data_IF_627619640515
#
_entry.id   IF_627619640515
#
_cell.length_a   1.000
_cell.length_b   1.000
_cell.length_c   1.000
_cell.angle_alpha   90.00
_cell.angle_beta   90.00
_cell.angle_gamma   90.00
#
_symmetry.space_group_name_H-M   'P 1'
#
loop_
_entity.id
_entity.type
_entity.pdbx_description
1 polymer ?
#
# COMPACT_ATOMS: atom_id res chain seq x y z
N UNK A 1 7.79 11.24 -11.93
CA UNK A 1 6.23 11.24 -12.48
C UNK A 1 6.39 10.07 -13.38
N UNK A 2 7.77 9.67 -14.59
CA UNK A 2 7.59 8.79 -15.50
C UNK A 2 7.17 7.27 -15.01
N UNK A 3 7.48 6.91 -14.07
CA UNK A 3 7.11 5.35 -13.33
C UNK A 3 5.60 5.53 -13.31
N UNK A 4 4.61 6.25 -12.89
CA UNK A 4 3.40 6.44 -12.91
C UNK A 4 2.05 6.50 -14.10
N UNK A 5 2.98 7.54 -14.89
CA UNK A 5 2.61 7.66 -16.23
C UNK A 5 2.84 7.23 -17.74
N UNK A 6 4.11 5.86 -17.30
CA UNK A 6 4.02 5.25 -18.32
C UNK A 6 4.09 3.31 -17.60
N UNK A 7 5.20 3.00 -16.71
CA UNK A 7 5.21 1.92 -16.41
C UNK A 7 3.92 1.21 -16.05
N UNK A 8 3.30 2.12 -14.87
CA UNK A 8 2.34 1.78 -14.01
C UNK A 8 0.82 1.72 -14.80
N UNK A 9 0.88 2.36 -15.91
CA UNK A 9 -0.66 2.89 -16.83
C UNK A 9 -0.70 1.46 -17.45
N UNK A 10 -0.09 0.44 -18.31
CA UNK A 10 -0.62 -0.77 -18.55
C UNK A 10 -1.48 -1.79 -17.90
N UNK A 11 -1.19 -1.49 -16.46
CA UNK A 11 -1.79 -2.45 -15.26
C UNK A 11 -3.39 -1.49 -14.28
N UNK A 12 -3.12 -0.38 -14.95
CA UNK A 12 -4.38 0.55 -13.91
C UNK A 12 -4.66 1.40 -14.94
N UNK A 13 -6.29 1.60 -14.32
CA UNK A 13 -7.46 2.70 -15.08
C UNK A 13 -7.13 4.11 -13.83
N UNK A 14 -6.66 4.69 -14.61
CA UNK A 14 -6.26 6.29 -14.11
C UNK A 14 -7.93 6.59 -14.09
N UNK A 15 -8.34 6.99 -12.73
CA UNK A 15 -9.55 8.06 -12.25
C UNK A 15 -9.51 9.73 -11.81
N UNK A 16 -9.40 10.61 -12.71
CA UNK A 16 -8.55 11.71 -12.50
C UNK A 16 -9.65 12.17 -11.52
N UNK A 17 -9.05 13.11 -10.65
CA UNK A 17 -10.34 14.17 -9.61
C UNK A 17 -9.40 15.29 -9.24
N UNK A 18 -9.79 16.89 -9.50
CA UNK A 18 -9.32 17.39 -8.56
C UNK A 18 -10.13 18.00 -7.79
N UNK A 19 -9.85 17.58 -6.18
CA UNK A 19 -11.05 18.34 -5.07
C UNK A 19 -11.39 19.29 -5.21
N UNK A 20 -10.10 20.01 -5.79
CA UNK A 20 -10.30 21.73 -5.64
C UNK A 20 -11.17 22.16 -7.01
N UNK A 21 -10.89 21.74 -8.03
CA UNK A 21 -12.20 21.89 -9.58
C UNK A 21 -13.22 21.50 -9.00
N UNK A 22 -13.58 20.41 -8.35
CA UNK A 22 -14.53 19.99 -7.74
C UNK A 22 -15.35 20.31 -7.06
N UNK A 23 -15.11 21.22 -6.28
CA UNK A 23 -16.00 22.73 -5.30
C UNK A 23 -16.52 23.71 -5.52
N UNK A 24 -16.10 24.20 -7.31
CA UNK A 24 -16.17 24.80 -7.92
C UNK A 24 -14.79 26.28 -7.80
N UNK A 25 -13.78 25.79 -7.87
CA UNK A 25 -12.59 26.46 -7.58
C UNK A 25 -11.86 26.97 -9.13
N UNK A 26 -11.66 28.05 -9.32
CA UNK A 26 -11.15 28.14 -11.21
C UNK A 26 -9.84 27.81 -11.35
N UNK A 27 -9.25 27.65 -12.11
CA UNK A 27 -7.71 27.34 -12.97
C UNK A 27 -7.45 28.23 -13.85
N UNK A 28 -6.34 28.95 -13.47
CA UNK A 28 -5.37 29.34 -12.42
C UNK A 28 -6.41 29.87 -11.23
N UNK A 29 -6.13 29.42 -9.97
CA UNK A 29 -6.98 30.20 -8.13
C UNK A 29 -5.78 31.11 -7.63
N UNK A 30 -5.64 31.52 -7.06
CA UNK A 30 -5.53 31.88 -5.62
C UNK A 30 -4.86 31.02 -4.83
N UNK A 31 -4.03 31.23 -4.24
CA UNK A 31 -2.94 30.26 -3.23
C UNK A 31 -4.22 29.86 -2.00
N UNK A 32 -4.18 28.40 -2.15
CA UNK A 32 -4.61 28.32 -0.61
C UNK A 32 -3.70 27.26 0.66
N UNK A 33 -3.95 27.66 1.87
CA UNK A 33 -3.05 27.18 2.75
C UNK A 33 -4.43 26.14 3.99
N UNK A 34 -3.88 25.55 4.35
CA UNK A 34 -4.54 25.04 5.28
C UNK A 34 -3.91 25.88 7.24
N UNK A 35 -4.85 26.24 7.95
CA UNK A 35 -4.75 27.42 9.00
C UNK A 35 -5.07 26.42 10.17
N UNK A 36 -4.14 26.37 11.23
CA UNK A 36 -5.04 25.57 12.25
C UNK A 36 -5.37 26.93 13.41
N UNK A 37 -6.11 26.88 13.76
CA UNK A 37 -7.06 27.74 14.77
C UNK A 37 -6.21 27.07 16.00
N UNK A 38 -6.78 28.85 17.02
CA UNK A 38 -6.24 28.66 18.46
C UNK A 38 -7.33 27.12 19.16
N UNK A 39 -8.45 26.97 18.96
CA UNK A 39 -8.92 25.58 19.41
C UNK A 39 -8.46 24.10 18.47
N UNK A 40 -7.65 24.28 18.05
CA UNK A 40 -6.75 23.22 17.09
C UNK A 40 -7.43 22.77 15.72
N UNK A 41 -8.53 23.12 14.72
CA UNK A 41 -8.90 22.76 14.10
C UNK A 41 -8.15 23.27 13.26
N UNK A 42 -8.24 22.56 11.65
CA UNK A 42 -7.39 22.73 10.29
C UNK A 42 -8.33 23.47 9.60
N UNK A 43 -8.35 24.32 8.90
CA UNK A 43 -8.97 25.49 8.18
C UNK A 43 -8.61 25.65 6.70
N UNK A 44 -9.19 25.28 5.39
CA UNK A 44 -8.42 25.41 4.12
C UNK A 44 -9.23 27.25 3.86
N UNK A 45 -8.10 27.66 3.71
CA UNK A 45 -8.53 29.46 3.35
C UNK A 45 -7.51 30.00 2.03
N UNK A 46 -7.67 30.82 1.48
CA UNK A 46 -6.94 31.67 0.64
C UNK A 46 -5.96 32.27 1.68
N UNK A 47 -4.84 32.30 1.13
CA UNK A 47 -3.52 33.12 0.96
C UNK A 47 -3.86 34.57 1.49
N UNK A 48 -4.37 35.24 0.21
CA UNK A 48 -4.99 36.55 0.32
C UNK A 48 -6.19 37.16 0.71
N UNK A 49 -6.26 38.25 0.83
CA UNK A 49 -7.79 38.63 1.12
C UNK A 49 -8.40 38.74 0.05
N UNK A 50 -9.95 38.33 -0.08
CA UNK A 50 -10.92 37.80 1.27
C UNK A 50 -10.37 36.74 2.60
N UNK A 51 -9.40 36.19 2.12
CA UNK A 51 -9.40 34.75 2.85
C UNK A 51 -10.51 34.05 3.09
N UNK A 52 -11.08 34.02 1.81
CA UNK A 52 -12.34 32.92 2.26
C UNK A 52 -12.06 31.50 2.54
N UNK A 53 -12.98 30.95 3.23
CA UNK A 53 -12.72 29.81 3.84
C UNK A 53 -13.25 28.89 3.26
N UNK A 54 -12.63 27.69 2.63
CA UNK A 54 -13.42 26.73 1.88
C UNK A 54 -13.74 25.60 2.37
N UNK A 55 -13.06 25.48 3.76
CA UNK A 55 -13.22 24.57 4.57
C UNK A 55 -14.61 23.11 4.27
N UNK A 56 -15.63 23.84 4.42
CA UNK A 56 -16.85 23.05 4.70
C UNK A 56 -17.57 22.89 3.50
N UNK A 57 -17.24 23.78 2.02
CA UNK A 57 -16.82 23.16 0.59
C UNK A 57 -16.34 22.05 0.44
N UNK A 58 -15.16 21.83 0.65
CA UNK A 58 -14.18 20.56 0.28
C UNK A 58 -14.82 19.50 1.49
N UNK A 59 -14.98 19.66 2.43
CA UNK A 59 -15.63 18.80 3.78
C UNK A 59 -16.89 18.12 2.92
N UNK A 60 -18.21 18.90 3.06
CA UNK A 60 -19.09 18.43 1.71
C UNK A 60 -19.05 17.73 0.95
N UNK A 61 -17.51 18.20 -0.12
CA UNK A 61 -17.54 17.70 -1.35
C UNK A 61 -16.99 16.10 -1.00
N UNK A 62 -15.98 16.03 0.01
CA UNK A 62 -15.69 14.45 0.94
C UNK A 62 -16.66 13.69 0.93
N UNK A 63 -17.71 14.04 1.63
CA UNK A 63 -18.69 13.36 2.16
C UNK A 63 -19.68 12.68 1.02
N UNK A 64 -19.88 13.56 0.10
CA UNK A 64 -20.25 13.42 -1.49
C UNK A 64 -19.51 12.02 -1.73
N UNK A 65 -18.66 12.88 -2.30
CA UNK A 65 -17.51 11.88 -3.61
C UNK A 65 -17.02 10.33 -2.79
N UNK A 66 -16.38 10.55 -1.17
CA UNK A 66 -15.39 9.26 -0.85
C UNK A 66 -16.71 7.81 -1.18
N UNK A 67 -17.86 8.10 -1.54
CA UNK A 67 -18.96 6.56 -1.12
C UNK A 67 -18.74 6.21 -2.72
N UNK A 68 -18.21 6.95 -3.24
CA UNK A 68 -18.29 6.79 -5.24
C UNK A 68 -17.09 6.14 -5.39
N UNK A 69 -16.06 5.84 -4.65
CA UNK A 69 -14.56 5.18 -5.06
C UNK A 69 -14.61 4.57 -3.94
N UNK A 70 -15.26 3.85 -3.19
CA UNK A 70 -15.39 2.26 -2.30
C UNK A 70 -14.38 1.26 -2.62
N UNK A 71 -14.14 1.39 -4.40
CA UNK A 71 -14.13 0.03 -5.06
C UNK A 71 -12.39 0.04 -5.95
N UNK A 72 -11.86 1.72 -5.39
CA UNK A 72 -10.59 2.11 -5.71
C UNK A 72 -9.61 1.06 -5.19
N UNK A 73 -8.94 0.50 -5.94
CA UNK A 73 -7.44 -0.18 -5.19
C UNK A 73 -6.06 0.38 -4.71
N UNK A 74 -6.65 1.75 -5.18
CA UNK A 74 -5.55 3.12 -4.09
C UNK A 74 -5.43 4.47 -4.88
N UNK A 75 -5.01 4.98 -4.37
CA UNK A 75 -4.89 6.60 -4.80
C UNK A 75 -3.56 7.49 -4.70
N UNK A 76 -3.46 8.11 -5.96
CA UNK A 76 -2.30 8.96 -5.69
C UNK A 76 -2.83 10.18 -5.38
N UNK A 77 -1.92 11.07 -4.63
CA UNK A 77 -2.38 12.41 -3.84
C UNK A 77 -1.15 13.52 -4.82
N UNK A 78 -1.77 14.49 -5.22
CA UNK A 78 -0.17 15.61 -5.51
C UNK A 78 0.31 16.29 -3.94
N UNK A 79 1.79 15.90 -3.58
CA UNK A 79 2.02 16.17 -2.28
C UNK A 79 2.02 17.89 -2.44
N UNK A 80 2.20 17.86 -1.20
CA UNK A 80 1.68 19.42 -0.25
C UNK A 80 0.60 20.28 -0.43
N UNK A 81 -0.29 19.69 -1.11
CA UNK A 81 -1.89 20.81 -1.60
C UNK A 81 -1.99 20.74 -0.37
N UNK A 82 -3.00 21.57 -0.16
CA UNK A 82 -4.27 21.81 1.36
C UNK A 82 -4.99 21.03 0.77
N UNK A 83 -5.59 20.51 -0.06
CA UNK A 83 -6.84 19.69 -0.28
C UNK A 83 -6.38 18.01 -0.38
N UNK A 84 -4.93 17.73 -1.16
CA UNK A 84 -4.58 16.75 -1.45
C UNK A 84 -2.95 16.05 -0.92
N UNK A 85 -2.72 17.01 -0.24
CA UNK A 85 -1.14 16.73 0.34
C UNK A 85 -1.24 15.25 1.44
N UNK A 86 -0.55 13.91 1.09
CA UNK A 86 -0.95 12.94 2.08
C UNK A 86 -0.16 13.91 3.47
N UNK A 87 0.83 13.85 3.31
CA UNK A 87 1.83 14.09 4.80
C UNK A 87 2.67 15.46 4.59
N UNK A 88 3.49 16.33 5.57
CA UNK A 88 3.93 16.95 5.48
C UNK A 88 3.24 18.45 5.09
N UNK A 89 2.27 18.54 4.99
CA UNK A 89 1.40 19.80 4.27
C UNK A 89 1.74 21.00 5.35
N UNK A 90 2.26 22.47 4.85
CA UNK A 90 2.39 23.74 5.75
C UNK A 90 1.48 23.69 6.07
N UNK A 91 1.15 23.73 7.55
CA UNK A 91 0.49 24.93 8.47
C UNK A 91 0.45 26.03 9.12
N UNK A 92 -0.34 26.88 9.05
CA UNK A 92 -0.13 28.31 9.30
C UNK A 92 -0.81 29.06 10.60
N UNK A 93 -0.04 29.40 11.13
CA UNK A 93 -1.39 29.53 11.99
C UNK A 93 -2.49 30.61 11.39
N UNK A 94 -3.40 31.26 13.04
CA UNK A 94 -4.42 32.17 12.02
C UNK A 94 -3.68 33.71 12.04
N UNK A 95 -2.74 34.24 12.16
CA UNK A 95 -2.15 35.54 12.31
C UNK A 95 -1.04 35.32 10.74
N UNK A 96 -1.28 33.95 9.96
CA UNK A 96 -0.36 33.69 8.95
C UNK A 96 1.18 33.36 9.03
N UNK A 97 1.56 33.47 9.76
CA UNK A 97 2.43 32.90 9.96
C UNK A 97 2.97 31.64 9.85
N UNK A 98 4.44 31.04 8.97
CA UNK A 98 4.78 29.39 8.80
C UNK A 98 4.79 29.00 10.00
N UNK A 99 3.65 28.04 10.22
CA UNK A 99 3.83 27.06 10.98
C UNK A 99 5.07 25.68 10.56
N UNK A 100 4.53 24.64 11.28
CA UNK A 100 5.49 23.06 11.26
C UNK A 100 4.49 22.70 9.84
N UNK A 101 5.44 22.06 8.78
CA UNK A 101 5.37 21.05 8.11
C UNK A 101 4.56 19.40 8.63
N UNK A 102 3.01 20.03 8.98
CA UNK A 102 2.88 18.62 10.15
C UNK A 102 0.97 18.53 9.58
N UNK A 103 0.49 18.73 8.52
CA UNK A 103 -0.58 18.37 8.15
C UNK A 103 -0.82 17.30 6.86
N UNK A 104 -2.37 17.30 6.78
CA UNK A 104 -2.60 16.72 5.75
C UNK A 104 -3.53 17.70 4.96
N UNK A 105 -3.73 17.35 3.82
CA UNK A 105 -5.05 17.93 2.74
C UNK A 105 -6.44 17.22 3.36
N UNK A 106 -7.47 18.43 3.51
CA UNK A 106 -8.30 17.75 3.87
C UNK A 106 -9.57 16.44 3.34
N UNK A 107 -9.49 17.33 2.34
CA UNK A 107 -9.87 15.52 1.38
C UNK A 107 -9.01 14.51 1.49
N UNK A 108 -7.44 14.36 1.44
CA UNK A 108 -7.11 13.29 1.78
C UNK A 108 -7.16 12.44 3.35
N UNK A 109 -7.16 13.53 4.47
CA UNK A 109 -7.67 13.56 5.69
C UNK A 109 -9.06 12.75 5.57
N UNK A 110 -9.73 13.25 4.52
CA UNK A 110 -11.03 12.16 5.51
C UNK A 110 -11.49 11.04 4.66
N UNK A 111 -10.59 10.86 3.22
CA UNK A 111 -10.38 10.11 2.75
C UNK A 111 -9.80 8.47 3.80
N UNK A 112 -8.45 8.79 4.33
CA UNK A 112 -7.75 7.97 5.24
C UNK A 112 -8.74 7.99 6.27
N UNK A 113 -9.48 8.44 7.02
CA UNK A 113 -10.36 8.15 7.91
C UNK A 113 -11.44 7.55 7.75
N UNK A 114 -12.06 7.38 6.37
CA UNK A 114 -13.11 6.64 6.06
C UNK A 114 -12.93 5.04 5.26
N UNK A 115 -11.43 5.19 5.00
CA UNK A 115 -10.62 3.89 4.16
C UNK A 115 -9.80 3.99 4.80
N UNK A 116 -9.01 4.03 5.80
CA UNK A 116 -7.82 3.39 6.23
C UNK A 116 -7.56 2.35 5.67
N UNK A 117 -7.85 1.29 5.18
CA UNK A 117 -7.30 0.39 4.23
C UNK A 117 -6.75 0.53 2.94
N UNK A 118 -7.45 1.48 2.63
CA UNK A 118 -7.09 2.22 0.97
C UNK A 118 -5.44 2.36 1.05
N UNK A 119 -4.58 2.12 0.22
CA UNK A 119 -3.15 2.65 -0.52
C UNK A 119 -3.42 4.22 -0.62
N UNK A 120 -3.09 4.89 0.03
CA UNK A 120 -2.47 6.09 -0.51
C UNK A 120 -1.31 6.54 -0.42
N UNK A 121 -0.83 7.16 -1.35
CA UNK A 121 0.69 7.47 -1.43
C UNK A 121 1.04 9.28 -2.43
N UNK A 122 2.09 9.75 -2.11
CA UNK A 122 2.00 11.12 -2.73
C UNK A 122 2.98 11.04 -4.32
N UNK A 123 2.69 11.42 -5.27
CA UNK A 123 3.12 10.92 -6.37
C UNK A 123 4.79 11.46 -6.58
N UNK A 124 5.12 12.15 -5.47
CA UNK A 124 6.70 12.20 -4.76
C UNK A 124 7.38 11.25 -4.28
N UNK A 125 6.58 10.83 -3.27
CA UNK A 125 6.86 9.75 -2.26
C UNK A 125 7.56 8.51 -3.23
N UNK A 126 6.53 8.36 -4.31
CA UNK A 126 6.66 6.82 -5.06
C UNK A 126 8.39 6.83 -5.97
N UNK A 127 8.98 8.08 -5.68
CA UNK A 127 10.42 8.15 -6.67
C UNK A 127 11.33 7.26 -5.51
N UNK A 128 10.87 7.29 -4.05
CA UNK A 128 11.54 6.05 -3.04
C UNK A 128 10.96 4.62 -3.80
N UNK A 129 12.13 3.97 -3.93
CA UNK A 129 12.05 2.56 -4.97
C UNK A 129 11.23 1.10 -3.25
N UNK A 130 11.65 1.75 -1.92
CA UNK A 130 10.77 0.97 -1.09
C UNK A 130 9.50 1.48 -0.74
N UNK A 131 9.22 2.42 -0.81
CA UNK A 131 7.81 3.45 -0.94
C UNK A 131 6.86 2.95 -2.24
N UNK A 132 7.49 2.89 -3.37
CA UNK A 132 6.95 2.65 -4.51
C UNK A 132 6.75 1.20 -4.47
N UNK A 133 7.58 0.24 -4.04
CA UNK A 133 7.82 -1.17 -4.28
C UNK A 133 5.96 -1.74 -3.31
N UNK A 134 5.87 -1.17 -2.20
CA UNK A 134 5.21 -1.28 -1.08
C UNK A 134 3.69 -0.86 -1.40
N UNK A 135 3.49 0.48 -2.24
CA UNK A 135 2.40 0.87 -2.92
C UNK A 135 1.99 0.18 -3.40
N UNK A 136 2.42 -0.41 -4.74
CA UNK A 136 2.21 -1.00 -5.73
C UNK A 136 1.96 -2.65 -5.12
N UNK A 137 2.62 -3.26 -4.37
CA UNK A 137 2.11 -4.92 -3.76
C UNK A 137 0.87 -4.45 -3.21
N UNK A 138 0.81 -3.48 -2.14
CA UNK A 138 -1.02 -3.35 -1.76
C UNK A 138 -1.58 -2.83 -2.71
N UNK A 139 -1.55 -2.15 -3.66
CA UNK A 139 -2.55 -1.80 -5.13
C UNK A 139 -3.14 -3.19 -5.67
N UNK A 140 -2.17 -4.46 -6.13
CA UNK A 140 -2.32 -5.58 -6.15
C UNK A 140 -3.14 -6.63 -5.47
N UNK A 141 -2.80 -6.23 -4.16
CA UNK A 141 -3.23 -6.88 -3.22
C UNK A 141 -4.39 -7.28 -2.88
N UNK A 142 -5.33 -5.69 -2.96
CA UNK A 142 -6.49 -4.94 -2.78
C UNK A 142 -7.37 -5.68 -4.00
N UNK A 143 -6.45 -4.87 -5.16
CA UNK A 143 -7.35 -5.13 -6.03
C UNK A 143 -7.69 -6.57 -6.10
N UNK A 144 -6.93 -8.01 -5.63
CA UNK A 144 -7.57 -8.66 -6.09
C UNK A 144 -8.39 -9.51 -5.17
N UNK A 145 -8.21 -9.05 -3.91
CA UNK A 145 -9.40 -9.28 -2.69
C UNK A 145 -10.79 -8.52 -3.06
N UNK A 146 -10.59 -7.43 -3.58
CA UNK A 146 -11.75 -6.92 -4.03
C UNK A 146 -12.64 -7.93 -5.37
N UNK A 147 -11.90 -7.95 -6.15
CA UNK A 147 -12.52 -8.99 -7.37
C UNK A 147 -12.99 -10.32 -6.48
N UNK A 148 -12.26 -10.73 -5.24
CA UNK A 148 -12.48 -12.34 -5.23
C UNK A 148 -14.26 -11.86 -4.57
N UNK A 149 -13.95 -10.40 -3.53
CA UNK A 149 -16.09 -9.95 -2.99
C UNK A 149 -16.91 -10.03 -4.33
N UNK A 150 -16.43 -9.42 -5.48
CA UNK A 150 -16.93 -9.40 -6.23
C UNK A 150 -17.46 -10.52 -7.36
N UNK A 151 -16.70 -11.39 -7.29
CA UNK A 151 -16.82 -12.78 -7.74
C UNK A 151 -17.85 -13.95 -6.38
N UNK A 152 -18.34 -13.30 -5.55
CA UNK A 152 -19.11 -14.31 -4.88
C UNK A 152 -17.77 -14.74 -3.00
N UNK A 153 -18.17 -14.25 -2.54
CA UNK A 153 -17.59 -14.57 -0.92
C UNK A 153 -17.90 -16.22 -0.87
N UNK A 154 -16.79 -17.11 -0.84
CA UNK A 154 -16.72 -18.10 -0.10
C UNK A 154 -16.02 -18.42 0.88
N UNK A 155 -15.95 -19.22 2.45
CA UNK A 155 -15.00 -19.60 3.49
C UNK A 155 -13.47 -20.00 2.52
N UNK A 156 -13.96 -21.18 1.46
CA UNK A 156 -13.10 -21.45 1.19
C UNK A 156 -12.11 -20.61 -0.03
N UNK A 157 -12.54 -19.74 -0.73
CA UNK A 157 -11.73 -18.73 -1.66
C UNK A 157 -11.16 -17.45 -0.49
N UNK A 158 -12.00 -17.34 0.38
CA UNK A 158 -10.92 -16.22 1.73
C UNK A 158 -9.96 -16.97 2.04
N UNK A 159 -9.68 -18.56 2.52
CA UNK A 159 -8.82 -19.39 3.08
C UNK A 159 -7.85 -19.50 1.99
N UNK A 160 -8.15 -19.95 0.27
CA UNK A 160 -7.32 -19.56 -0.60
C UNK A 160 -6.30 -18.44 -0.75
N UNK A 161 -7.30 -17.37 -0.44
CA UNK A 161 -6.90 -16.17 -0.87
C UNK A 161 -5.47 -15.85 0.14
N UNK A 162 -6.14 -16.18 1.78
CA UNK A 162 -5.28 -15.89 3.03
C UNK A 162 -3.53 -16.66 2.73
N UNK A 163 -3.75 -18.32 2.41
CA UNK A 163 -2.47 -19.05 2.11
C UNK A 163 -1.75 -18.31 1.30
N UNK A 164 -2.07 -17.79 0.10
CA UNK A 164 -0.97 -17.61 -1.05
C UNK A 164 -0.62 -16.10 -0.26
N UNK A 165 -1.02 -15.54 0.51
CA UNK A 165 -0.75 -14.51 0.99
C UNK A 165 0.26 -14.24 2.47
N UNK A 166 0.49 -15.63 2.72
CA UNK A 166 1.39 -15.97 3.96
C UNK A 166 2.88 -15.27 3.94
N UNK A 167 3.37 -15.47 3.10
CA UNK A 167 4.60 -15.27 2.97
C UNK A 167 4.90 -13.60 2.91
N UNK A 168 4.09 -12.91 2.38
CA UNK A 168 4.17 -11.50 2.11
C UNK A 168 3.55 -10.74 3.53
N UNK A 169 2.71 -11.47 4.11
CA UNK A 169 2.25 -11.01 5.67
C UNK A 169 3.65 -11.51 6.53
N UNK A 170 4.16 -12.17 6.54
CA UNK A 170 5.25 -12.47 7.13
C UNK A 170 6.63 -11.39 6.82
N UNK A 171 6.57 -11.17 5.44
CA UNK A 171 7.94 -10.30 4.94
C UNK A 171 7.71 -9.06 5.48
N UNK A 172 6.11 -8.61 5.80
CA UNK A 172 5.98 -6.94 6.20
C UNK A 172 5.43 -6.78 7.23
N UNK A 173 4.91 -7.65 8.06
CA UNK A 173 4.55 -7.56 9.72
C UNK A 173 4.75 -8.85 10.11
N UNK A 174 6.14 -9.34 11.12
CA UNK A 174 6.01 -10.64 12.05
C UNK A 174 4.74 -10.57 12.89
N UNK A 175 4.62 -9.59 13.48
CA UNK A 175 3.57 -9.51 14.75
C UNK A 175 2.01 -9.40 14.64
N UNK A 176 1.86 -8.50 13.26
CA UNK A 176 0.62 -8.94 12.58
C UNK A 176 0.02 -10.24 12.02
N UNK A 177 1.38 -10.50 11.23
CA UNK A 177 1.31 -12.16 10.96
C UNK A 177 0.52 -13.29 11.62
N UNK A 178 1.38 -13.09 12.83
CA UNK A 178 0.95 -14.34 14.05
C UNK A 178 -0.31 -13.65 14.65
N UNK A 179 -1.09 -12.33 14.49
CA UNK A 179 -2.46 -12.42 15.02
C UNK A 179 -3.50 -12.48 13.98
N UNK A 180 -3.09 -12.59 12.71
CA UNK A 180 -4.54 -12.31 11.78
C UNK A 180 -4.31 -14.55 11.55
N UNK A 181 -3.39 -14.97 11.59
CA UNK A 181 -3.94 -16.00 11.79
C UNK A 181 -5.12 -16.77 12.67
N UNK A 182 -5.12 -16.62 13.67
CA UNK A 182 -6.14 -17.09 14.64
C UNK A 182 -7.26 -16.69 14.50
N UNK A 183 -7.65 -15.03 14.11
CA UNK A 183 -8.52 -14.05 13.12
C UNK A 183 -9.03 -15.01 12.08
N UNK A 184 -8.15 -15.17 11.11
CA UNK A 184 -8.93 -16.28 9.46
C UNK A 184 -9.16 -17.97 10.03
N UNK A 185 -8.44 -18.26 11.32
CA UNK A 185 -8.79 -19.96 11.47
C UNK A 185 -10.34 -19.55 12.36
N UNK A 186 -10.92 -19.09 12.67
CA UNK A 186 -12.19 -18.73 12.87
C UNK A 186 -13.33 -17.86 12.23
N UNK A 187 -12.79 -18.08 10.78
CA UNK A 187 -13.83 -17.56 9.90
C UNK A 187 -14.98 -18.77 9.61
N UNK A 188 -15.21 -20.03 10.32
CA UNK A 188 -16.21 -21.00 10.39
C UNK A 188 -17.37 -20.23 11.31
N UNK A 189 -16.84 -19.67 12.11
CA UNK A 189 -17.72 -19.04 13.07
C UNK A 189 -18.68 -17.80 13.12
N UNK A 190 -18.31 -17.03 11.67
CA UNK A 190 -18.81 -16.01 10.84
C UNK A 190 -19.93 -16.70 9.65
N UNK A 191 -21.24 -16.40 10.42
CA UNK A 191 -22.37 -16.13 9.41
C UNK A 191 -22.27 -15.47 8.39
N UNK A 192 -22.13 -13.92 8.33
CA UNK A 192 -22.47 -12.80 7.95
C UNK A 192 -20.50 -12.78 6.97
N UNK A 193 -20.09 -13.37 5.80
CA UNK A 193 -19.30 -13.76 5.57
C UNK A 193 -18.52 -11.65 5.04
N UNK A 194 -19.40 -10.94 4.22
CA UNK A 194 -19.05 -9.46 4.44
C UNK A 194 -18.63 -8.57 5.55
N UNK A 195 -19.51 -9.09 6.74
CA UNK A 195 -18.56 -8.67 7.72
C UNK A 195 -17.45 -9.51 8.13
N UNK A 196 -17.15 -10.92 7.99
CA UNK A 196 -16.12 -11.13 8.03
C UNK A 196 -14.79 -10.41 7.29
N UNK A 197 -15.29 -10.02 5.73
CA UNK A 197 -14.54 -9.77 4.87
C UNK A 197 -13.79 -8.17 4.92
N UNK A 198 -15.07 -7.24 5.45
CA UNK A 198 -14.49 -5.88 5.96
C UNK A 198 -13.20 -6.14 6.83
N UNK A 199 -13.09 -6.74 8.16
CA UNK A 199 -12.69 -6.72 8.88
C UNK A 199 -11.19 -7.42 8.90
N UNK A 200 -11.25 -8.73 7.78
CA UNK A 200 -10.18 -9.45 7.24
C UNK A 200 -9.50 -7.97 6.33
N UNK A 201 -10.05 -7.38 5.29
CA UNK A 201 -9.40 -6.26 4.58
C UNK A 201 -8.49 -4.95 5.28
N UNK A 202 -9.09 -4.82 6.60
CA UNK A 202 -8.75 -4.16 7.57
C UNK A 202 -7.26 -4.24 8.04
N UNK A 203 -7.74 -5.62 8.46
CA UNK A 203 -6.22 -6.71 9.04
C UNK A 203 -5.09 -6.83 8.05
N UNK A 204 -5.45 -7.06 6.89
CA UNK A 204 -4.65 -7.16 6.06
C UNK A 204 -3.90 -6.13 5.55
N UNK A 205 -4.52 -5.21 5.03
CA UNK A 205 -4.21 -3.84 4.64
C UNK A 205 -3.32 -2.94 5.58
N UNK A 206 -3.41 -3.12 6.87
CA UNK A 206 -2.92 -2.98 7.98
C UNK A 206 -1.29 -3.42 8.18
N UNK A 207 -1.09 -4.47 7.95
CA UNK A 207 0.21 -5.43 7.55
C UNK A 207 0.74 -5.09 6.33
N UNK A 208 0.06 -4.77 5.51
CA UNK A 208 0.49 -4.83 4.00
C UNK A 208 1.43 -3.06 4.26
N UNK A 209 0.52 -2.14 5.05
CA UNK A 209 1.27 -1.06 4.99
C UNK A 209 2.57 -0.74 5.63
N UNK A 210 2.94 -1.88 5.87
CA UNK A 210 4.81 -1.37 6.31
C UNK A 210 5.12 -2.52 5.52
N UNK A 211 6.44 -1.19 5.19
CA UNK A 211 7.27 -1.59 3.86
C UNK A 211 8.47 -3.32 4.86
N UNK A 212 8.27 -3.91 3.45
CA UNK A 212 8.75 -5.31 4.00
C UNK A 212 10.35 -4.76 4.64
N UNK A 213 11.03 -5.42 5.38
CA UNK A 213 12.36 -5.10 6.20
C UNK A 213 12.93 -6.13 5.42
N UNK A 214 14.58 -5.73 5.00
CA UNK A 214 15.37 -6.78 4.45
C UNK A 214 15.35 -7.90 4.85
N UNK A 215 15.15 -7.66 6.67
CA UNK A 215 15.22 -8.42 8.08
C UNK A 215 14.41 -9.67 7.60
N UNK A 216 12.89 -9.34 7.80
CA UNK A 216 11.69 -9.91 7.35
C UNK A 216 11.70 -11.09 5.77
N UNK A 217 12.23 -10.41 4.90
CA UNK A 217 12.53 -10.79 3.80
C UNK A 217 13.68 -12.07 3.82
N UNK A 218 14.78 -11.85 4.60
CA UNK A 218 15.42 -12.87 4.63
C UNK A 218 15.06 -13.69 5.22
N UNK A 219 14.35 -13.62 6.70
CA UNK A 219 13.42 -14.79 7.01
C UNK A 219 12.56 -15.54 6.44
N UNK A 220 11.64 -14.75 5.60
CA UNK A 220 11.03 -15.74 4.25
C UNK A 220 11.81 -15.84 3.43
N UNK A 221 13.18 -15.82 3.07
CA UNK A 221 13.75 -16.35 2.07
C UNK A 221 14.46 -17.47 2.40
N UNK A 222 14.99 -17.50 4.07
CA UNK A 222 15.49 -18.56 4.67
C UNK A 222 14.40 -20.01 5.34
N UNK A 223 13.04 -19.79 5.49
CA UNK A 223 11.78 -20.37 5.16
C UNK A 223 11.84 -21.22 4.09
N UNK A 224 11.44 -20.28 2.79
CA UNK A 224 11.52 -21.12 1.58
C UNK A 224 12.57 -21.71 1.48
N UNK A 225 13.95 -21.65 1.41
CA UNK A 225 15.10 -22.50 1.50
C UNK A 225 15.07 -23.89 2.28
N UNK A 226 14.04 -24.13 3.49
CA UNK A 226 14.23 -25.11 4.58
C UNK A 226 13.09 -25.91 3.36
N UNK A 227 12.24 -25.41 2.60
CA UNK A 227 11.58 -26.52 1.57
C UNK A 227 12.06 -27.45 0.83
N UNK A 228 13.52 -27.27 0.31
CA UNK A 228 14.46 -27.68 -0.22
C UNK A 228 15.76 -28.68 0.07
N UNK A 229 15.57 -28.66 1.68
CA UNK A 229 16.43 -29.09 2.43
C UNK A 229 17.22 -31.20 1.93
N UNK A 230 15.96 -31.50 1.37
CA UNK A 230 15.93 -32.62 0.93
C UNK A 230 16.54 -33.09 -0.92
N UNK A 231 16.45 -31.80 -1.27
CA UNK A 231 16.75 -31.61 -2.85
C UNK A 231 17.74 -31.30 -3.00
N UNK A 232 18.11 -30.35 -2.46
CA UNK A 232 19.40 -29.78 -2.36
C UNK A 232 20.93 -30.41 -1.94
N UNK A 233 21.88 -30.74 -2.63
CA UNK A 233 22.61 -31.13 -1.73
C UNK A 233 24.05 -29.93 -1.16
N UNK A 234 24.78 -30.28 -0.25
CA UNK A 234 25.55 -29.00 0.97
C UNK A 234 26.02 -27.93 -0.09
N UNK A 235 26.44 -28.12 -1.62
CA UNK A 235 26.90 -26.98 -1.83
C UNK A 235 25.98 -26.05 -2.30
N UNK A 236 24.71 -26.58 -3.42
CA UNK A 236 23.70 -26.07 -3.30
C UNK A 236 22.78 -25.09 -2.28
N UNK A 237 22.80 -25.61 -1.22
CA UNK A 237 22.45 -25.01 0.26
C UNK A 237 23.35 -23.96 0.75
N UNK A 238 24.73 -24.10 0.61
CA UNK A 238 25.95 -23.13 0.70
C UNK A 238 25.43 -21.76 -0.02
N UNK A 239 25.24 -22.29 -1.29
CA UNK A 239 25.64 -21.33 -2.48
C UNK A 239 24.00 -20.36 -2.29
N UNK A 240 22.65 -20.68 -1.80
CA UNK A 240 21.89 -20.29 -1.82
C UNK A 240 21.51 -19.22 -0.52
N UNK A 241 22.05 -19.94 0.49
CA UNK A 241 22.36 -18.99 2.17
C UNK A 241 23.25 -18.31 1.82
N UNK A 242 24.24 -18.25 1.13
CA UNK A 242 25.57 -17.05 0.93
C UNK A 242 24.24 -15.73 -0.15
N UNK A 243 23.80 -16.48 -0.99
CA UNK A 243 23.09 -15.43 -1.92
C UNK A 243 21.56 -14.87 -1.08
N UNK A 244 21.25 -15.29 -0.37
CA UNK A 244 20.46 -14.83 0.92
C UNK A 244 20.97 -13.99 2.10
N UNK A 245 22.70 -14.16 2.25
CA UNK A 245 22.78 -13.26 3.23
C UNK A 245 23.46 -12.39 2.48
N UNK A 246 23.47 -12.45 0.95
CA UNK A 246 24.61 -11.63 0.15
C UNK A 246 23.17 -9.83 0.12
N UNK A 247 21.70 -10.81 0.39
CA UNK A 247 20.78 -9.66 0.30
C UNK A 247 20.65 -9.14 1.57
N UNK A 248 20.71 -9.88 2.24
CA UNK A 248 20.52 -9.40 3.81
C UNK A 248 21.68 -8.01 4.30
N UNK A 249 22.82 -8.13 3.44
CA UNK A 249 24.16 -7.19 3.71
C UNK A 249 23.74 -6.25 2.72
N UNK A 250 22.79 -6.09 1.93
CA UNK A 250 23.11 -4.39 0.86
C UNK A 250 23.71 -5.12 -0.31
N UNK A 251 24.20 -6.00 -0.12
CA UNK A 251 25.07 -6.39 -1.43
C UNK A 251 24.54 -7.56 -2.82
N UNK A 252 22.99 -7.63 -2.41
CA UNK A 252 22.26 -8.07 -3.50
C UNK A 252 20.95 -7.60 -3.94
N UNK A 253 20.38 -7.71 -4.69
CA UNK A 253 18.93 -7.24 -4.85
C UNK A 253 18.29 -8.34 -4.22
N UNK A 254 16.78 -8.11 -4.08
CA UNK A 254 15.85 -9.60 -3.58
C UNK A 254 15.67 -9.99 -4.95
N UNK A 255 15.77 -10.00 -5.94
CA UNK A 255 15.72 -10.52 -7.16
C UNK A 255 16.98 -11.78 -6.81
N UNK A 256 18.18 -11.41 -7.34
CA UNK A 256 19.01 -12.64 -6.87
C UNK A 256 18.36 -14.37 -6.21
N UNK A 257 18.45 -14.39 -5.15
CA UNK A 257 17.52 -15.21 -4.07
C UNK A 257 16.16 -15.36 -4.71
N UNK A 258 15.79 -14.49 -5.31
CA UNK A 258 14.63 -15.32 -5.84
C UNK A 258 14.19 -15.67 -7.22
N UNK A 259 15.25 -15.67 -7.78
CA UNK A 259 15.74 -15.97 -8.96
C UNK A 259 16.10 -17.90 -8.86
N UNK A 260 16.90 -17.60 -7.92
CA UNK A 260 17.30 -18.86 -7.50
C UNK A 260 16.50 -19.99 -6.94
N UNK A 261 15.54 -19.66 -5.92
CA UNK A 261 14.31 -19.88 -5.30
C UNK A 261 13.68 -20.32 -6.78
N UNK A 262 13.35 -19.48 -7.58
CA UNK A 262 12.31 -20.04 -8.65
C UNK A 262 12.91 -21.17 -9.46
N UNK A 263 14.20 -21.30 -9.71
CA UNK A 263 14.47 -21.74 -10.46
C UNK A 263 14.58 -23.77 -10.15
N UNK A 264 14.90 -23.77 -8.39
CA UNK A 264 14.94 -24.69 -7.57
C UNK A 264 12.86 -25.39 -7.64
N UNK A 265 12.42 -23.94 -7.54
CA UNK A 265 10.90 -24.68 -7.61
C UNK A 265 10.56 -25.20 -9.03
N UNK A 266 10.79 -25.20 -9.50
CA UNK A 266 11.07 -25.79 -11.32
C UNK A 266 11.43 -26.96 -11.25
N UNK A 267 12.84 -27.24 -10.82
CA UNK A 267 13.06 -28.24 -10.77
C UNK A 267 12.74 -29.48 -9.37
N UNK A 268 12.26 -28.83 -8.48
CA UNK A 268 11.16 -29.66 -7.39
C UNK A 268 9.99 -28.77 -7.10
N UNK A 269 9.04 -29.12 -7.97
CA UNK A 269 7.95 -28.54 -7.75
C UNK A 269 7.33 -28.75 -6.03
N UNK A 270 6.44 -28.05 -5.26
CA UNK A 270 6.11 -27.64 -4.26
C UNK A 270 4.99 -26.69 -4.50
N UNK A 271 3.69 -27.70 -4.18
CA UNK A 271 2.47 -26.68 -4.42
C UNK A 271 1.96 -25.50 -3.42
N UNK A 272 2.39 -25.56 -2.08
CA UNK A 272 2.28 -24.92 -1.16
C UNK A 272 2.82 -23.58 -2.15
N UNK A 273 4.19 -23.66 -2.12
CA UNK A 273 5.10 -22.47 -2.29
C UNK A 273 4.88 -22.10 -3.76
N UNK A 274 4.34 -22.97 -5.01
CA UNK A 274 3.66 -22.29 -6.32
C UNK A 274 2.45 -21.66 -6.01
N UNK A 275 1.97 -21.68 -5.29
CA UNK A 275 0.57 -20.79 -4.70
C UNK A 275 1.18 -19.48 -4.42
N UNK A 276 2.21 -19.53 -3.33
CA UNK A 276 2.08 -18.11 -2.82
C UNK A 276 2.55 -17.08 -3.50
N UNK A 277 2.38 -16.19 -3.46
CA UNK A 277 2.39 -13.95 -3.99
C UNK A 277 3.67 -13.76 -4.03
N UNK A 278 4.06 -14.28 -3.12
CA UNK A 278 5.82 -13.59 -2.57
C UNK A 278 6.43 -13.68 -4.13
N UNK A 279 6.42 -14.60 -4.54
CA UNK A 279 7.52 -15.21 -6.00
C UNK A 279 6.86 -13.89 -6.98
N UNK A 280 5.65 -13.17 -7.05
CA UNK A 280 5.60 -12.52 -8.50
C UNK A 280 4.14 -11.96 -7.70
N UNK A 281 4.04 -10.69 -6.58
CA UNK A 281 3.20 -10.19 -6.35
C UNK A 281 2.55 -8.90 -7.00
N UNK A 282 3.03 -8.83 -8.25
CA UNK A 282 2.68 -7.59 -9.17
C UNK A 282 3.48 -8.35 -10.40
N UNK A 283 3.25 -7.76 -11.45
CA UNK A 283 4.21 -7.77 -12.97
C UNK A 283 5.27 -7.60 -12.88
N UNK A 284 5.75 -8.06 -13.53
CA UNK A 284 7.63 -8.21 -13.38
C UNK A 284 8.00 -6.83 -14.22
N UNK A 285 7.35 -6.48 -15.28
CA UNK A 285 7.64 -5.41 -16.18
C UNK A 285 7.32 -4.07 -15.43
N UNK A 286 7.50 -4.15 -14.54
CA UNK A 286 7.34 -2.91 -13.55
C UNK A 286 8.88 -2.40 -12.79
N UNK A 287 9.88 -3.66 -12.73
CA UNK A 287 10.88 -3.47 -12.67
C UNK A 287 11.77 -3.36 -11.19
N UNK A 288 10.39 -3.69 -9.92
CA UNK A 288 10.49 -3.12 -8.78
C UNK A 288 11.72 -3.65 -8.19
N UNK A 289 11.84 -5.24 -8.51
CA UNK A 289 12.70 -5.82 -7.06
C UNK A 289 14.75 -5.47 -8.12
N UNK A 290 14.64 -4.79 -8.72
CA UNK A 290 16.18 -4.77 -9.89
C UNK A 290 17.14 -4.34 -8.04
N UNK A 291 17.00 -3.11 -7.82
CA UNK A 291 17.22 -2.40 -7.15
C UNK A 291 17.91 -2.98 -5.90
N UNK A 292 19.41 -2.41 -5.27
CA UNK A 292 19.66 -2.62 -4.04
C UNK A 292 19.39 -1.63 -3.63
N UNK A 293 18.28 -1.84 -2.39
CA UNK A 293 17.43 -1.14 -1.56
C UNK A 293 17.36 -1.37 0.02
#
# INVERSE_FOLDING_TARGET
MDFVMNSLAPWVAYKPICPEVAIGLPVPRPALRLIQTTCGDIRMRYSHAPHDDVTERMNAFADRFLPTIGELAGFIVCAKSPSCGMERVRLYDEKGNRGRKAGTGLFTAAMMDKYPWLPIEEDGRLHDPVLRENFIARIFALHELNALRAQGLSRHSLLAFHSRYKLQLLAHHQAGYREIGPFVARLHEWDDLDAFFVRYREKLMAILRHPASRKNHTNVLMHIQGYFHRALNSRQRAELREVILGYRAGRLPILAPLTLLKHYLAEHPDDYLRSQNYFEPYPDTLGLRLAIT
#
